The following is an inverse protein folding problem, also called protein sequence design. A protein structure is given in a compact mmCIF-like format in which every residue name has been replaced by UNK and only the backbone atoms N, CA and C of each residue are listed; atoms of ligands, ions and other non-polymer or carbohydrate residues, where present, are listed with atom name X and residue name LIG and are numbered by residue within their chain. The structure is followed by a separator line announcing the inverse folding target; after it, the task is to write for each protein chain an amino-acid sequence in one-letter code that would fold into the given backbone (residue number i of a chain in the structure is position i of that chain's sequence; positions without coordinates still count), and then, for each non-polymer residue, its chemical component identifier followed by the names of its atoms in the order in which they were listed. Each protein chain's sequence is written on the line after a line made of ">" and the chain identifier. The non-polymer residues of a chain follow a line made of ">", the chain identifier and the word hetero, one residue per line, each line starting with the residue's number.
data_IF_364269725763
#
_entry.id   IF_364269725763
#
_cell.length_a   1.000
_cell.length_b   1.000
_cell.length_c   1.000
_cell.angle_alpha   90.00
_cell.angle_beta   90.00
_cell.angle_gamma   90.00
#
_symmetry.space_group_name_H-M   'P 1'
#
loop_
_entity.id
_entity.type
_entity.pdbx_description
1 polymer ?
#
# COMPACT_ATOMS: atom_id res chain seq x y z
N UNK A 1 33.33 11.59 9.38
CA UNK A 1 33.15 11.90 8.28
C UNK A 1 32.52 10.38 7.88
N UNK A 2 30.80 10.25 8.09
CA UNK A 2 30.27 9.33 7.88
C UNK A 2 29.74 9.24 6.26
N UNK A 3 30.40 7.76 5.69
CA UNK A 3 29.95 7.54 4.35
C UNK A 3 28.34 6.94 3.68
N UNK A 4 27.24 7.39 4.93
CA UNK A 4 26.31 7.22 4.28
C UNK A 4 25.65 8.65 3.46
N UNK A 5 26.17 10.09 3.63
CA UNK A 5 26.18 11.09 3.18
C UNK A 5 26.62 11.36 1.85
N UNK A 6 27.79 10.88 1.36
CA UNK A 6 28.68 11.04 0.25
C UNK A 6 28.14 10.00 -0.49
N UNK A 7 27.21 9.40 -0.58
CA UNK A 7 26.84 7.95 -1.13
C UNK A 7 25.63 8.69 -1.61
N UNK A 8 24.61 9.22 -0.59
CA UNK A 8 23.38 10.23 -1.02
C UNK A 8 23.21 11.06 -2.00
N UNK A 9 24.85 11.87 -1.70
CA UNK A 9 24.84 12.95 -2.68
C UNK A 9 25.13 12.72 -3.95
N UNK A 10 25.93 11.45 -4.39
CA UNK A 10 26.36 11.07 -5.63
C UNK A 10 25.08 10.22 -5.88
N UNK A 11 24.37 9.77 -5.44
CA UNK A 11 23.18 9.16 -5.99
C UNK A 11 22.22 10.11 -5.88
N UNK A 12 22.15 11.48 -5.42
CA UNK A 12 20.97 12.44 -6.10
C UNK A 12 21.49 12.95 -7.22
N UNK A 13 22.72 13.30 -7.49
CA UNK A 13 22.89 14.18 -8.62
C UNK A 13 23.23 13.39 -9.74
N UNK A 14 23.56 11.61 -9.54
CA UNK A 14 23.59 11.04 -10.54
C UNK A 14 22.71 10.26 -11.31
N UNK A 15 21.96 9.77 -10.24
CA UNK A 15 20.81 8.94 -10.00
C UNK A 15 19.02 9.15 -10.07
N UNK A 16 18.95 10.27 -9.46
CA UNK A 16 17.73 11.26 -8.95
C UNK A 16 17.49 12.46 -9.55
N UNK A 17 18.72 13.23 -10.26
CA UNK A 17 18.88 14.96 -10.95
C UNK A 17 18.43 14.46 -11.92
N UNK A 18 19.13 13.47 -12.60
CA UNK A 18 18.91 13.23 -14.57
C UNK A 18 17.44 12.68 -14.45
N UNK A 19 17.50 11.78 -14.06
CA UNK A 19 15.41 10.68 -14.32
C UNK A 19 14.67 11.77 -13.68
N UNK A 20 14.59 12.36 -12.35
CA UNK A 20 13.38 12.95 -12.04
C UNK A 20 13.20 14.31 -13.29
N UNK A 21 14.20 14.89 -13.84
CA UNK A 21 13.98 15.37 -14.96
C UNK A 21 12.81 14.73 -15.92
N UNK A 22 13.01 14.06 -16.57
CA UNK A 22 12.95 13.27 -17.20
C UNK A 22 11.55 12.55 -17.17
N UNK A 23 11.32 12.08 -15.77
CA UNK A 23 10.21 11.74 -15.46
C UNK A 23 8.79 12.72 -15.27
N UNK A 24 9.29 13.41 -14.67
CA UNK A 24 8.16 15.47 -14.16
C UNK A 24 8.20 15.29 -16.11
N UNK A 25 8.99 15.26 -16.99
CA UNK A 25 8.40 15.85 -18.62
C UNK A 25 7.30 14.84 -19.30
N UNK A 26 7.78 13.26 -18.92
CA UNK A 26 6.81 12.60 -18.83
C UNK A 26 5.25 12.23 -18.24
N UNK A 27 5.56 12.18 -16.91
CA UNK A 27 4.77 11.91 -16.36
C UNK A 27 3.50 13.37 -15.71
N UNK A 28 4.74 14.02 -15.08
CA UNK A 28 4.07 15.82 -14.90
C UNK A 28 3.56 16.45 -16.14
N UNK A 29 3.71 16.33 -17.48
CA UNK A 29 3.61 17.07 -18.28
C UNK A 29 2.01 16.48 -19.07
N UNK A 30 1.61 15.04 -19.35
CA UNK A 30 1.15 14.86 -20.34
C UNK A 30 -0.10 13.59 -20.38
N UNK A 31 -0.19 13.26 -19.16
CA UNK A 31 -0.65 11.59 -18.66
C UNK A 31 -2.26 12.01 -18.38
N UNK A 32 -3.64 11.79 -19.25
CA UNK A 32 -5.18 12.10 -18.64
C UNK A 32 -5.51 11.65 -17.52
N UNK A 33 -4.74 11.04 -16.25
CA UNK A 33 -4.72 11.83 -15.30
C UNK A 33 -3.81 11.91 -14.29
N UNK A 34 -3.04 12.98 -14.69
CA UNK A 34 -1.69 13.85 -14.60
C UNK A 34 -2.51 14.46 -13.68
N UNK A 35 -3.82 15.73 -14.00
CA UNK A 35 -4.30 16.91 -13.39
C UNK A 35 -5.17 16.26 -11.87
N UNK A 36 -5.81 14.87 -12.35
CA UNK A 36 -6.23 14.31 -11.20
C UNK A 36 -4.99 13.82 -9.81
N UNK A 37 -3.86 13.40 -10.37
CA UNK A 37 -2.37 13.05 -9.66
C UNK A 37 -2.50 14.24 -9.03
N UNK A 38 -1.84 15.19 -9.70
CA UNK A 38 -1.51 16.18 -9.04
C UNK A 38 -2.31 17.14 -8.40
N UNK A 39 -3.63 16.43 -8.62
CA UNK A 39 -5.01 17.69 -7.49
C UNK A 39 -4.79 16.93 -6.30
N UNK A 40 -4.53 15.11 -6.49
CA UNK A 40 -4.46 14.22 -5.22
C UNK A 40 -3.67 14.84 -4.54
N UNK A 41 -1.98 15.06 -4.96
CA UNK A 41 -1.35 15.08 -4.42
C UNK A 41 -1.16 16.46 -3.82
N UNK A 42 -1.69 17.88 -4.61
CA UNK A 42 -1.69 19.00 -3.91
C UNK A 42 -2.72 18.47 -2.73
N UNK A 43 -3.57 17.96 -2.62
CA UNK A 43 -4.66 17.86 -1.80
C UNK A 43 -4.18 17.02 -0.62
N UNK A 44 -3.23 16.09 -0.77
CA UNK A 44 -2.43 15.51 0.29
C UNK A 44 -1.31 16.70 1.04
N UNK A 45 -0.80 17.29 0.24
CA UNK A 45 0.18 18.25 0.94
C UNK A 45 -0.45 19.62 1.72
N UNK A 46 -2.00 19.55 1.55
CA UNK A 46 -2.35 21.19 1.83
C UNK A 46 -2.81 20.87 3.39
N UNK A 47 -1.55 21.50 4.11
CA UNK A 47 -1.90 21.18 6.10
C UNK A 47 -2.75 22.35 6.54
N UNK A 48 -3.61 23.41 5.78
CA UNK A 48 -4.20 24.02 5.86
C UNK A 48 -5.57 23.79 6.72
N UNK A 49 -6.05 23.81 8.19
CA UNK A 49 -7.00 23.36 9.31
C UNK A 49 -7.88 23.38 8.61
N UNK A 50 -8.67 23.96 7.25
CA UNK A 50 -10.19 23.88 6.29
C UNK A 50 -9.53 22.21 5.57
N UNK A 51 -8.17 22.10 4.97
CA UNK A 51 -8.31 20.33 4.67
C UNK A 51 -8.54 19.30 5.33
N UNK A 52 -7.39 19.51 6.89
CA UNK A 52 -7.69 18.85 7.54
C UNK A 52 -8.67 18.51 7.94
N UNK A 53 -9.69 19.64 8.42
CA UNK A 53 -11.19 19.03 8.46
C UNK A 53 -12.19 18.21 7.61
N UNK A 54 -11.43 19.06 6.43
CA UNK A 54 -12.46 18.00 5.20
C UNK A 54 -11.78 16.26 4.83
N UNK A 55 -10.68 16.24 4.86
CA UNK A 55 -10.16 15.31 5.24
C UNK A 55 -10.43 14.17 6.59
N UNK A 56 -10.73 15.06 7.79
CA UNK A 56 -11.40 13.91 8.72
C UNK A 56 -12.57 13.89 8.85
N UNK A 57 -13.81 14.59 7.73
CA UNK A 57 -14.97 14.13 7.73
C UNK A 57 -15.41 12.70 6.64
N UNK A 58 -14.10 12.76 6.25
CA UNK A 58 -14.39 11.87 4.60
C UNK A 58 -13.72 10.88 4.97
N UNK A 59 -13.02 10.70 6.09
CA UNK A 59 -12.05 10.02 6.79
C UNK A 59 -12.92 8.78 6.97
N UNK A 60 -14.32 8.71 7.67
CA UNK A 60 -15.05 7.30 7.83
C UNK A 60 -15.21 6.33 6.36
N UNK A 61 -15.66 7.27 5.32
CA UNK A 61 -15.67 6.83 4.00
C UNK A 61 -14.61 6.08 3.78
N UNK A 62 -13.31 7.42 3.57
CA UNK A 62 -12.34 6.93 2.57
C UNK A 62 -11.64 5.32 3.76
N UNK A 63 -11.74 5.28 4.69
CA UNK A 63 -11.48 4.26 5.17
C UNK A 63 -12.62 2.89 5.35
N UNK A 64 -13.91 2.93 4.92
CA UNK A 64 -14.62 1.83 4.68
C UNK A 64 -13.90 1.38 3.04
N UNK A 65 -13.99 2.41 2.15
CA UNK A 65 -13.65 1.70 0.89
C UNK A 65 -12.48 1.28 0.75
N UNK A 66 -11.65 1.59 1.98
CA UNK A 66 -10.11 0.86 1.93
C UNK A 66 -10.36 -0.48 2.39
N UNK A 67 -11.19 -0.82 3.56
CA UNK A 67 -11.62 -1.86 4.30
C UNK A 67 -12.58 -2.58 2.88
N UNK A 68 -12.86 -2.31 2.23
CA UNK A 68 -13.64 -3.20 1.28
C UNK A 68 -12.85 -3.75 -0.13
N UNK A 69 -11.97 -2.77 -0.47
CA UNK A 69 -10.54 -3.14 -1.49
C UNK A 69 -9.85 -4.16 -0.42
N UNK A 70 -9.33 -3.74 0.45
CA UNK A 70 -8.45 -4.96 1.53
C UNK A 70 -9.35 -6.33 1.32
N UNK A 71 -10.98 -6.37 1.69
CA UNK A 71 -11.31 -7.31 2.24
C UNK A 71 -11.50 -8.08 1.00
N UNK A 72 -11.24 -7.85 -0.59
CA UNK A 72 -11.86 -8.08 -1.92
C UNK A 72 -10.57 -8.98 -2.17
N UNK A 73 -9.44 -7.94 -2.47
CA UNK A 73 -8.08 -8.37 -2.10
C UNK A 73 -7.54 -9.46 -1.60
N UNK A 74 -7.90 -9.53 -0.47
CA UNK A 74 -7.50 -10.86 0.37
C UNK A 74 -8.86 -12.02 0.01
N UNK A 75 -10.23 -11.67 -0.38
CA UNK A 75 -11.06 -12.77 -0.67
C UNK A 75 -10.69 -13.41 -2.24
N UNK A 76 -10.43 -12.23 -2.91
CA UNK A 76 -9.99 -13.18 -4.22
C UNK A 76 -8.15 -14.17 -4.23
N UNK A 77 -7.40 -13.66 -3.11
CA UNK A 77 -6.60 -14.37 -2.49
C UNK A 77 -6.80 -15.72 -2.22
N UNK A 78 -7.70 -15.82 -1.37
CA UNK A 78 -8.59 -16.93 -0.42
C UNK A 78 -8.77 -17.77 -1.29
N UNK A 79 -9.83 -17.37 -2.87
CA UNK A 79 -10.12 -18.36 -3.77
C UNK A 79 -9.13 -18.72 -4.84
N UNK A 80 -8.15 -18.12 -4.82
CA UNK A 80 -6.85 -18.34 -5.83
C UNK A 80 -6.40 -19.60 -4.60
N UNK A 81 -5.94 -19.64 -3.59
CA UNK A 81 -5.71 -20.47 -2.94
C UNK A 81 -6.43 -21.84 -2.40
N UNK A 82 -7.80 -21.63 -2.51
CA UNK A 82 -8.60 -22.95 -1.98
C UNK A 82 -8.89 -22.63 -0.89
N UNK A 83 -8.76 -21.64 -0.20
CA UNK A 83 -8.81 -20.85 1.24
C UNK A 83 -10.73 -20.43 1.48
N UNK A 84 -11.35 -19.79 0.77
CA UNK A 84 -12.17 -19.36 0.30
C UNK A 84 -13.46 -20.75 0.70
N UNK A 85 -13.63 -21.44 2.00
CA UNK A 85 -14.55 -21.53 2.24
C UNK A 85 -15.97 -21.71 2.27
N UNK A 86 -16.09 -19.94 2.35
CA UNK A 86 -17.53 -19.55 3.03
C UNK A 86 -17.23 -18.23 1.79
N UNK A 87 -18.70 -17.28 1.50
CA UNK A 87 -18.32 -16.19 0.68
C UNK A 87 -18.10 -15.40 1.24
N UNK A 88 -18.14 -13.88 0.45
CA UNK A 88 -17.33 -12.72 0.53
C UNK A 88 -17.71 -11.76 2.06
N UNK A 89 -18.98 -12.20 2.43
CA UNK A 89 -19.02 -11.54 3.75
C UNK A 89 -18.67 -12.19 4.80
N UNK A 90 -17.65 -13.10 4.52
CA UNK A 90 -17.03 -13.85 5.82
C UNK A 90 -15.25 -13.12 5.76
N UNK A 91 -15.06 -13.29 4.82
CA UNK A 91 -13.51 -12.12 4.60
C UNK A 91 -14.17 -11.03 5.14
N UNK A 92 -14.68 -10.53 4.56
CA UNK A 92 -15.62 -8.37 4.90
C UNK A 92 -15.46 -8.57 6.61
N UNK A 93 -15.97 -9.59 7.26
CA UNK A 93 -16.15 -9.68 8.69
C UNK A 93 -14.78 -9.53 8.82
N UNK A 94 -13.83 -10.73 8.76
CA UNK A 94 -12.76 -10.78 9.35
C UNK A 94 -11.94 -9.36 9.42
N UNK A 95 -11.90 -8.86 8.15
CA UNK A 95 -11.18 -7.73 7.72
C UNK A 95 -11.77 -7.00 8.65
N UNK A 96 -12.79 -6.55 8.91
CA UNK A 96 -13.56 -5.28 9.60
C UNK A 96 -13.43 -5.53 11.19
N UNK A 97 -13.44 -6.45 11.45
CA UNK A 97 -13.33 -6.82 13.27
C UNK A 97 -11.76 -6.77 13.38
N UNK A 98 -10.26 -7.02 12.32
CA UNK A 98 -9.33 -6.81 12.54
C UNK A 98 -8.58 -5.38 12.32
N UNK A 99 -9.99 -4.68 11.93
CA UNK A 99 -8.88 -3.55 11.64
C UNK A 99 -9.04 -2.14 13.15
N UNK A 100 -9.19 -2.85 14.00
CA UNK A 100 -9.19 -1.84 15.39
C UNK A 100 -7.23 -1.34 15.68
N UNK A 101 -6.38 -2.28 15.01
CA UNK A 101 -5.25 -1.67 15.00
C UNK A 101 -4.59 -0.40 14.38
N UNK A 102 -5.40 -0.16 13.55
CA UNK A 102 -4.64 0.78 12.38
C UNK A 102 -5.26 2.38 13.31
N UNK A 103 -5.59 2.21 14.23
CA UNK A 103 -5.97 3.30 15.55
C UNK A 103 -4.51 3.44 15.67
N UNK A 104 -3.77 3.04 15.60
CA UNK A 104 -1.72 3.30 16.42
C UNK A 104 -1.53 4.10 15.36
N UNK A 105 -1.77 4.02 14.14
CA UNK A 105 -1.03 4.77 12.88
C UNK A 105 -1.35 6.21 13.23
N UNK A 106 -2.17 7.07 14.50
CA UNK A 106 -2.09 7.89 15.65
C UNK A 106 -0.57 8.31 16.12
N UNK A 107 -0.12 7.24 16.57
CA UNK A 107 1.31 7.17 17.38
C UNK A 107 2.22 7.33 16.32
N UNK A 108 3.24 8.14 16.69
CA UNK A 108 4.59 9.12 16.13
C UNK A 108 5.39 7.91 16.14
N UNK A 109 6.29 7.30 14.91
CA UNK A 109 7.28 6.62 15.19
C UNK A 109 7.15 5.11 14.46
N UNK A 110 6.24 4.73 15.68
CA UNK A 110 6.07 3.02 15.73
C UNK A 110 4.43 3.03 15.62
N UNK A 111 4.06 3.66 15.25
CA UNK A 111 2.41 3.37 15.10
C UNK A 111 1.74 2.84 13.95
N UNK A 112 2.67 3.16 12.89
CA UNK A 112 1.74 2.47 11.76
C UNK A 112 2.55 1.14 11.16
N UNK A 113 3.83 1.29 11.22
CA UNK A 113 4.54 -0.99 11.29
C UNK A 113 3.78 -1.40 12.27
N UNK A 114 3.53 -1.33 13.10
CA UNK A 114 3.24 -1.99 14.67
C UNK A 114 1.47 -2.02 14.11
N UNK A 115 1.00 -0.99 13.77
CA UNK A 115 -0.97 -1.51 13.42
C UNK A 115 -0.99 -1.92 12.36
N UNK A 116 -0.03 -1.72 11.12
CA UNK A 116 -0.30 -3.08 9.86
C UNK A 116 0.49 -4.34 10.66
N UNK A 117 1.35 -4.59 11.01
CA UNK A 117 1.06 -5.89 11.03
C UNK A 117 -0.02 -6.82 12.35
N UNK A 118 -0.14 -5.83 12.97
CA UNK A 118 -0.74 -6.49 13.99
C UNK A 118 -2.59 -6.90 13.34
N UNK A 119 -2.89 -5.88 12.24
CA UNK A 119 -3.79 -6.46 11.60
C UNK A 119 -3.89 -7.14 10.78
N UNK A 120 -2.45 -7.56 10.00
CA UNK A 120 -2.59 -8.77 9.10
C UNK A 120 -2.71 -9.72 9.85
N UNK A 121 -2.16 -9.99 11.35
CA UNK A 121 -1.99 -11.20 12.38
C UNK A 121 -3.83 -11.13 12.54
N UNK A 122 -4.42 -10.55 13.05
CA UNK A 122 -6.13 -10.29 13.15
C UNK A 122 -6.43 -10.77 12.14
N UNK A 123 -6.32 -10.09 11.39
CA UNK A 123 -6.82 -10.71 9.39
C UNK A 123 -6.89 -12.03 9.16
N UNK A 124 -5.93 -12.69 9.82
CA UNK A 124 -5.75 -14.26 9.56
C UNK A 124 -6.57 -15.16 10.58
N UNK A 125 -6.36 -14.33 11.70
CA UNK A 125 -7.11 -15.29 13.11
C UNK A 125 -8.60 -15.28 12.25
N UNK A 126 -9.11 -13.94 12.12
CA UNK A 126 -10.28 -13.69 11.39
C UNK A 126 -10.90 -14.38 10.17
N UNK A 127 -9.80 -14.45 9.57
CA UNK A 127 -10.48 -15.21 8.18
C UNK A 127 -10.25 -17.05 8.57
N UNK A 128 -9.26 -17.72 9.75
CA UNK A 128 -9.29 -18.83 9.93
C UNK A 128 -10.67 -19.11 10.76
N UNK A 129 -11.31 -18.47 12.02
CA UNK A 129 -12.82 -18.85 12.12
C UNK A 129 -13.83 -18.64 11.07
N UNK A 130 -13.72 -17.50 11.09
CA UNK A 130 -14.79 -17.15 9.73
C UNK A 130 -15.01 -17.97 8.18
N UNK A 131 -13.73 -18.38 7.85
CA UNK A 131 -13.52 -19.74 6.76
C UNK A 131 -13.58 -21.23 7.34
N UNK A 132 -13.10 -21.53 8.33
CA UNK A 132 -12.72 -22.63 9.37
C UNK A 132 -11.59 -23.28 8.49
N UNK A 133 -10.72 -22.65 8.27
CA UNK A 133 -9.12 -22.82 7.55
C UNK A 133 -8.50 -23.30 8.24
N UNK A 134 -7.18 -23.74 7.89
CA UNK A 134 -6.10 -23.76 8.38
C UNK A 134 -5.32 -22.77 8.96
N UNK A 135 -4.81 -22.12 10.01
CA UNK A 135 -3.63 -21.33 10.27
C UNK A 135 -2.63 -20.77 8.92
N UNK A 136 -2.49 -21.92 8.39
CA UNK A 136 -0.80 -21.74 7.52
C UNK A 136 -2.29 -21.15 6.45
N UNK A 137 -3.26 -21.49 5.61
CA UNK A 137 -4.03 -21.39 4.76
C UNK A 137 -4.29 -19.79 5.22
N UNK A 138 -4.86 -19.18 6.40
CA UNK A 138 -5.16 -18.61 6.33
C UNK A 138 -4.26 -16.94 6.42
N UNK A 139 -2.77 -17.34 6.58
CA UNK A 139 -1.87 -16.71 6.79
C UNK A 139 -1.21 -16.53 5.45
N UNK A 140 -1.87 -17.91 4.71
CA UNK A 140 -0.98 -17.48 2.89
C UNK A 140 -2.10 -16.51 2.76
N UNK A 141 -3.40 -16.43 2.62
CA UNK A 141 -4.11 -15.68 1.84
C UNK A 141 -4.40 -14.25 2.38
N UNK A 142 -3.98 -13.88 3.57
CA UNK A 142 -3.80 -12.42 4.01
C UNK A 142 -2.42 -11.87 3.66
N UNK A 143 -1.70 -12.73 3.58
CA UNK A 143 -0.20 -12.64 3.07
C UNK A 143 0.45 -12.46 1.43
N UNK A 144 -0.73 -13.17 0.39
CA UNK A 144 -0.62 -13.57 -0.99
C UNK A 144 -0.64 -11.73 -1.61
N UNK A 145 -1.23 -11.02 -1.10
CA UNK A 145 -1.34 -9.61 -1.78
C UNK A 145 -0.21 -8.67 -1.52
N UNK A 146 0.12 -9.10 -0.52
CA UNK A 146 1.47 -8.17 0.43
C UNK A 146 2.41 -8.53 -0.54
N UNK A 147 2.43 -9.85 -0.46
CA UNK A 147 4.13 -10.63 -1.25
C UNK A 147 3.75 -9.97 -2.38
N UNK A 148 2.79 -10.22 -3.54
CA UNK A 148 1.88 -10.11 -4.84
C UNK A 148 3.07 -8.14 -5.18
N UNK A 149 2.63 -7.98 -4.42
CA UNK A 149 2.89 -5.93 -4.35
C UNK A 149 3.80 -6.10 -4.25
N UNK A 150 4.84 -6.57 -3.38
CA UNK A 150 6.35 -6.90 -3.32
C UNK A 150 7.33 -7.01 -4.22
N UNK A 151 6.72 -7.97 -4.66
CA UNK A 151 7.46 -9.08 -6.24
C UNK A 151 7.14 -7.81 -7.31
N UNK A 152 5.89 -7.70 -7.59
CA UNK A 152 5.68 -6.55 -8.47
C UNK A 152 6.91 -4.68 -8.42
N UNK A 153 6.80 -4.90 -7.32
CA UNK A 153 7.63 -3.32 -7.18
C UNK A 153 9.06 -4.04 -7.56
N UNK A 154 9.32 -5.54 -7.11
CA UNK A 154 11.14 -5.54 -7.65
C UNK A 154 11.08 -5.39 -8.83
N UNK A 155 10.28 -6.10 -9.48
CA UNK A 155 10.27 -6.75 -11.12
C UNK A 155 10.04 -5.24 -11.45
N UNK A 156 9.49 -4.18 -11.49
CA UNK A 156 9.35 -2.65 -11.95
C UNK A 156 10.54 -2.34 -11.92
N UNK A 157 11.37 -2.40 -10.70
CA UNK A 157 12.35 -2.32 -10.32
C UNK A 157 13.29 -2.35 -11.13
N UNK A 158 13.86 -3.72 -11.76
CA UNK A 158 14.83 -4.56 -12.25
C UNK A 158 14.48 -4.75 -13.66
N UNK A 159 13.51 -4.46 -13.73
CA UNK A 159 12.98 -3.66 -15.59
C UNK A 159 13.43 -2.49 -16.22
N UNK A 160 12.87 -1.56 -15.10
CA UNK A 160 13.11 -0.24 -15.21
C UNK A 160 14.85 0.11 -15.00
N UNK A 161 15.68 -0.88 -14.06
CA UNK A 161 17.26 -0.38 -14.26
C UNK A 161 17.67 -1.09 -15.71
N UNK A 162 16.94 -2.10 -16.35
CA UNK A 162 17.34 -2.72 -17.79
C UNK A 162 17.06 -2.26 -19.02
N UNK A 163 15.61 -1.22 -18.73
CA UNK A 163 15.72 -0.05 -19.61
C UNK A 163 16.44 1.21 -19.69
N UNK A 164 17.43 1.28 -18.67
CA UNK A 164 18.34 2.14 -18.56
C UNK A 164 19.94 2.15 -19.10
N UNK A 165 20.16 0.70 -19.26
CA UNK A 165 21.09 0.19 -19.84
C UNK A 165 21.08 0.27 -21.31
N UNK A 166 19.92 0.15 -21.83
CA UNK A 166 19.86 -0.22 -23.44
C UNK A 166 19.56 0.71 -24.58
N UNK A 167 19.70 2.04 -23.51
CA UNK A 167 19.86 3.58 -24.46
C UNK A 167 21.26 3.69 -24.93
N UNK A 168 21.85 3.88 -26.22
CA UNK A 168 22.92 4.00 -26.81
C UNK A 168 23.52 5.32 -26.81
#
# INVERSE_FOLDING_TARGET
>A
MSVPWFIGQMLDRFLVRPWTQHLIEKLGGAGPFAPLLQKIAAAGNDNSPRATLLVAMLTPILVLIGLYVNAAVTHVAALVLGQAKRGFAATFAACAYASAPLLLTAVPGCGAPVGFIWTAVLTGVGLKETHRIAPGGAAAAVLAPYALLCCAACVLMVLGGFAMRGVP
#
